data_IF_170059034882
#
_entry.id   IF_170059034882
#
_cell.length_a   1.000
_cell.length_b   1.000
_cell.length_c   1.000
_cell.angle_alpha   90.00
_cell.angle_beta   90.00
_cell.angle_gamma   90.00
#
_symmetry.space_group_name_H-M   'P 1'
#
loop_
_entity.id
_entity.type
_entity.pdbx_description
1 polymer ?
#
# COMPACT_ATOMS: atom_id res chain seq x y z
N UNK A 1 -0.24 -21.81 16.80
CA UNK A 1 -1.03 -21.54 17.52
C UNK A 1 -1.01 -20.18 18.44
N UNK A 2 0.44 -19.56 18.48
CA UNK A 2 0.40 -18.76 18.94
C UNK A 2 0.63 -17.15 18.09
N UNK A 3 1.35 -17.68 16.54
CA UNK A 3 1.42 -16.92 15.16
C UNK A 3 0.19 -16.78 14.64
N UNK A 4 -0.85 -17.84 14.51
CA UNK A 4 -2.21 -18.01 14.28
C UNK A 4 -3.46 -16.87 15.12
N UNK A 5 -3.30 -16.58 16.53
CA UNK A 5 -3.41 -15.32 16.88
C UNK A 5 -2.93 -14.10 17.06
N UNK A 6 -1.28 -13.64 16.69
CA UNK A 6 -0.88 -12.93 16.33
C UNK A 6 -1.66 -12.32 14.70
N UNK A 7 -1.64 -13.28 13.59
CA UNK A 7 -2.24 -12.76 12.62
C UNK A 7 -4.06 -12.31 12.69
N UNK A 8 -4.28 -12.99 13.56
CA UNK A 8 -5.99 -12.60 14.00
C UNK A 8 -5.67 -11.36 14.26
N UNK A 9 -5.30 -10.38 14.78
CA UNK A 9 -5.27 -9.14 15.25
C UNK A 9 -4.35 -8.13 14.27
N UNK A 10 -3.68 -8.15 13.71
CA UNK A 10 -2.89 -7.26 12.81
C UNK A 10 -2.89 -7.87 11.28
N UNK A 11 -3.89 -8.10 10.82
CA UNK A 11 -4.35 -7.85 9.16
C UNK A 11 -3.08 -8.89 8.84
N UNK A 12 -3.20 -9.48 7.41
CA UNK A 12 -1.90 -10.41 6.92
C UNK A 12 -1.58 -9.77 5.48
N UNK A 13 -0.45 -10.06 5.43
CA UNK A 13 0.90 -9.53 4.04
C UNK A 13 0.75 -10.90 3.54
N UNK A 14 0.95 -11.38 2.56
CA UNK A 14 0.92 -12.54 1.45
C UNK A 14 1.55 -12.12 0.43
N UNK A 15 2.68 -12.45 -0.08
CA UNK A 15 4.04 -11.90 -1.02
C UNK A 15 3.14 -13.19 -1.95
N UNK A 16 3.17 -13.46 -2.72
CA UNK A 16 3.00 -14.43 -4.22
C UNK A 16 4.31 -13.66 -5.26
N UNK A 17 5.49 -14.89 -5.22
CA UNK A 17 6.04 -14.18 -5.64
C UNK A 17 6.70 -15.55 -7.08
N UNK A 18 7.16 -14.84 -8.63
CA UNK A 18 7.43 -15.54 -9.22
C UNK A 18 7.82 -14.66 -10.53
N UNK A 19 8.73 -15.40 -11.30
CA UNK A 19 9.33 -14.63 -12.77
C UNK A 19 8.12 -14.13 -13.54
N UNK A 20 8.63 -13.22 -14.26
CA UNK A 20 7.44 -12.71 -15.55
C UNK A 20 7.16 -13.74 -16.47
N UNK A 21 6.24 -13.59 -16.90
CA UNK A 21 5.54 -14.70 -17.88
C UNK A 21 4.61 -15.91 -17.10
N UNK A 22 4.73 -16.24 -15.77
CA UNK A 22 4.33 -17.34 -15.45
C UNK A 22 3.29 -17.45 -15.25
N UNK A 23 2.53 -15.91 -15.23
CA UNK A 23 0.48 -16.17 -15.46
C UNK A 23 0.50 -15.43 -13.46
N UNK A 24 1.18 -14.86 -13.05
CA UNK A 24 1.03 -14.48 -11.64
C UNK A 24 -0.36 -13.63 -11.68
N UNK A 25 -1.07 -13.27 -12.61
CA UNK A 25 -1.90 -12.27 -12.64
C UNK A 25 -3.40 -13.16 -13.34
N UNK A 26 -2.88 -14.22 -14.22
CA UNK A 26 -4.23 -14.85 -14.41
C UNK A 26 -4.22 -15.97 -13.19
N UNK A 27 -3.17 -16.06 -12.59
CA UNK A 27 -3.61 -16.75 -11.00
C UNK A 27 -4.79 -16.15 -9.88
N UNK A 28 -3.86 -14.47 -9.60
CA UNK A 28 -4.54 -13.86 -8.85
C UNK A 28 -6.01 -13.43 -9.37
N UNK A 29 -6.35 -13.40 -10.95
CA UNK A 29 -7.78 -13.08 -11.36
C UNK A 29 -8.45 -14.51 -11.07
N UNK A 30 -8.33 -15.10 -11.58
CA UNK A 30 -9.00 -16.95 -11.29
C UNK A 30 -8.67 -17.13 -9.78
N UNK A 31 -8.14 -16.61 -9.02
CA UNK A 31 -8.24 -16.68 -7.60
C UNK A 31 -9.30 -16.18 -7.27
N UNK A 32 -9.50 -14.56 -7.43
CA UNK A 32 -10.70 -13.59 -7.51
C UNK A 32 -12.10 -13.86 -7.55
N UNK A 33 -11.87 -14.81 -9.18
CA UNK A 33 -13.29 -15.55 -10.02
C UNK A 33 -13.76 -16.41 -8.82
N UNK A 34 -13.08 -17.60 -8.27
CA UNK A 34 -13.42 -18.56 -7.47
C UNK A 34 -13.76 -17.70 -6.04
N UNK A 35 -13.06 -16.68 -5.83
CA UNK A 35 -13.89 -16.69 -4.61
C UNK A 35 -15.05 -15.19 -4.65
N UNK A 36 -15.26 -14.87 -5.78
CA UNK A 36 -16.44 -14.15 -5.95
C UNK A 36 -17.97 -15.08 -6.38
N UNK A 37 -17.50 -15.79 -7.06
CA UNK A 37 -18.40 -17.15 -8.24
C UNK A 37 -18.64 -18.56 -7.37
N UNK A 38 -17.58 -18.81 -5.76
CA UNK A 38 -18.00 -20.00 -4.61
C UNK A 38 -19.11 -20.14 -4.91
N UNK A 39 -19.68 -21.45 -4.98
CA UNK A 39 -21.34 -21.91 -4.26
C UNK A 39 -21.52 -22.26 -2.77
N UNK A 40 -19.98 -22.42 -2.46
CA UNK A 40 -20.29 -22.83 -0.83
C UNK A 40 -20.14 -21.00 -0.75
N UNK A 41 -20.89 -21.03 0.81
CA UNK A 41 -21.21 -19.60 0.83
C UNK A 41 -20.08 -19.39 2.20
N UNK A 42 -19.48 -19.93 2.43
CA UNK A 42 -18.19 -19.58 3.62
C UNK A 42 -16.70 -19.69 2.64
N UNK A 43 -16.66 -19.82 1.41
CA UNK A 43 -15.41 -19.48 0.18
C UNK A 43 -16.18 -18.36 -0.31
N UNK A 44 -17.31 -17.38 -0.32
CA UNK A 44 -17.57 -16.36 -0.66
C UNK A 44 -16.93 -15.07 -0.05
N UNK A 45 -15.52 -14.86 -0.45
CA UNK A 45 -15.01 -13.86 0.56
C UNK A 45 -15.10 -12.56 -0.43
N UNK A 46 -15.47 -11.41 0.69
CA UNK A 46 -15.15 -9.93 -0.09
C UNK A 46 -13.90 -9.88 -0.54
N UNK A 47 -13.84 -9.15 -1.56
CA UNK A 47 -12.21 -8.56 -2.18
C UNK A 47 -12.18 -7.89 -3.09
N UNK A 48 -11.15 -7.12 -3.35
CA UNK A 48 -10.85 -5.82 -4.44
C UNK A 48 -9.29 -6.38 -4.85
N UNK A 49 -9.52 -5.98 -6.27
CA UNK A 49 -7.99 -6.17 -7.27
C UNK A 49 -7.82 -4.84 -7.43
N UNK A 50 -6.60 -4.89 -7.46
CA UNK A 50 -5.71 -3.19 -7.68
C UNK A 50 -4.46 -3.68 -8.31
N UNK A 51 -4.30 -3.31 -9.72
CA UNK A 51 -3.38 -3.41 -10.35
C UNK A 51 -2.25 -2.17 -10.02
N UNK A 52 -1.15 -2.43 -9.52
CA UNK A 52 -0.55 -1.55 -8.98
C UNK A 52 0.25 -0.48 -10.01
N UNK A 53 0.79 -1.42 -11.23
CA UNK A 53 1.23 -0.89 -12.23
C UNK A 53 0.42 0.16 -13.31
N UNK A 54 -0.54 0.04 -13.29
CA UNK A 54 -2.11 0.55 -14.21
C UNK A 54 -2.20 1.86 -13.50
N UNK A 55 -2.03 1.56 -12.01
CA UNK A 55 -2.29 3.18 -11.20
C UNK A 55 -1.32 3.75 -10.84
N UNK A 56 -0.45 3.18 -11.12
CA UNK A 56 0.99 4.09 -10.81
C UNK A 56 1.58 5.56 -11.51
N UNK A 57 0.14 6.33 -12.60
CA UNK A 57 0.04 7.53 -12.29
C UNK A 57 0.02 8.59 -11.68
N UNK A 58 -0.66 7.91 -10.78
CA UNK A 58 -1.36 8.51 -9.39
C UNK A 58 0.10 8.43 -9.03
N UNK A 59 0.13 9.93 -8.16
CA UNK A 59 1.10 10.47 -7.51
C UNK A 59 1.39 9.56 -5.89
N UNK A 60 0.30 9.17 -5.53
CA UNK A 60 0.34 8.98 -3.97
C UNK A 60 -0.27 7.47 -4.19
N UNK A 61 0.43 6.24 -3.63
CA UNK A 61 -0.25 5.05 -3.74
C UNK A 61 -1.60 5.00 -2.48
N UNK A 62 -1.30 5.26 -1.59
CA UNK A 62 -2.55 5.60 -0.80
C UNK A 62 -3.71 5.87 -1.15
N UNK A 63 -3.95 6.96 -1.77
CA UNK A 63 -5.31 7.66 -2.30
C UNK A 63 -5.58 6.58 -4.00
N UNK A 64 -4.82 6.01 -4.75
CA UNK A 64 -5.39 5.12 -5.60
C UNK A 64 -6.05 3.61 -4.70
N UNK A 65 -5.26 3.20 -3.68
CA UNK A 65 -5.85 2.08 -3.28
C UNK A 65 -7.39 2.69 -2.67
N UNK A 66 -7.22 3.76 -2.58
CA UNK A 66 -8.71 4.43 -1.22
C UNK A 66 -9.50 3.99 -2.17
N UNK A 67 -9.16 5.40 -3.57
CA UNK A 67 -10.13 5.53 -4.29
C UNK A 67 -10.54 3.85 -5.12
N UNK A 68 -9.83 2.55 -5.56
CA UNK A 68 -10.61 1.55 -5.87
C UNK A 68 -11.59 1.04 -4.95
N UNK A 69 -10.98 1.41 -3.11
CA UNK A 69 -11.73 1.11 -2.46
C UNK A 69 -12.90 1.50 -2.54
N UNK A 70 -13.05 3.11 -2.69
CA UNK A 70 -14.15 3.40 -2.79
C UNK A 70 -15.55 3.51 -3.59
N UNK A 71 -14.67 2.67 -4.63
CA UNK A 71 -15.38 2.34 -5.80
C UNK A 71 -15.86 0.93 -5.85
N UNK A 72 -15.43 0.68 -5.13
CA UNK A 72 -15.61 -1.26 -4.78
C UNK A 72 -17.46 -0.56 -3.94
N UNK A 73 -17.14 0.06 -2.77
CA UNK A 73 -18.31 0.05 -1.84
C UNK A 73 -19.31 0.90 -2.79
N UNK A 74 -19.10 1.57 -3.31
CA UNK A 74 -20.22 2.20 -4.46
C UNK A 74 -20.99 1.07 -5.46
N UNK A 75 -20.35 0.47 -5.86
CA UNK A 75 -20.56 -1.14 -6.96
C UNK A 75 -21.65 -2.09 -5.64
N UNK A 76 -21.01 -2.27 -4.64
CA UNK A 76 -21.52 -3.73 -3.28
C UNK A 76 -22.94 -2.46 -3.10
N UNK A 77 -23.26 -1.53 -3.27
CA UNK A 77 -24.31 -0.72 -2.61
C UNK A 77 -24.84 -1.06 -0.96
N UNK A 78 -23.95 0.16 -0.43
CA UNK A 78 -24.47 0.30 1.21
C UNK A 78 -24.22 1.92 0.96
N UNK A 79 -25.42 2.11 1.56
CA UNK A 79 -25.14 3.46 1.53
C UNK A 79 -24.02 4.67 1.74
N UNK A 80 -23.40 5.48 0.40
CA UNK A 80 -22.67 6.57 0.91
C UNK A 80 -22.08 6.99 2.40
N UNK A 81 -21.06 6.30 2.61
CA UNK A 81 -20.45 6.75 3.64
C UNK A 81 -19.84 7.47 4.32
N UNK A 82 -20.67 8.56 4.33
CA UNK A 82 -20.32 10.04 4.72
C UNK A 82 -18.99 9.99 5.48
N UNK A 83 -19.17 9.05 6.72
CA UNK A 83 -17.77 8.89 6.74
C UNK A 83 -16.34 8.60 6.32
N UNK A 84 -16.47 7.89 5.31
CA UNK A 84 -15.55 7.36 4.71
C UNK A 84 -15.02 8.49 3.76
N UNK A 85 -16.24 9.16 2.79
CA UNK A 85 -15.84 10.44 2.21
C UNK A 85 -15.11 11.68 3.08
N UNK A 86 -15.61 11.86 4.44
CA UNK A 86 -15.04 12.90 4.83
C UNK A 86 -13.79 12.64 5.66
N UNK A 87 -13.57 11.45 5.32
CA UNK A 87 -12.19 10.96 6.17
C UNK A 87 -11.07 11.07 4.65
N UNK A 88 -11.35 10.99 3.63
CA UNK A 88 -10.83 10.90 2.42
C UNK A 88 -10.37 12.48 2.10
N UNK A 89 -11.45 14.06 2.15
CA UNK A 89 -11.28 14.98 2.18
C UNK A 89 -10.31 15.39 2.94
N UNK A 90 -10.03 14.62 4.32
CA UNK A 90 -8.65 15.30 4.88
C UNK A 90 -8.13 14.38 4.92
N UNK A 91 -8.02 13.06 4.41
CA UNK A 91 -6.60 12.80 4.02
C UNK A 91 -6.21 13.69 2.37
N UNK A 92 -6.65 13.60 1.71
CA UNK A 92 -6.55 14.77 0.75
C UNK A 92 -6.09 16.29 0.86
N UNK A 93 -6.28 16.75 2.17
CA UNK A 93 -5.93 17.69 2.28
C UNK A 93 -4.40 17.71 3.26
N UNK A 94 -4.63 16.82 3.79
CA UNK A 94 -3.45 16.06 4.73
C UNK A 94 -2.12 16.46 3.33
N UNK A 95 -2.18 15.77 2.19
CA UNK A 95 -1.40 15.34 0.87
C UNK A 95 -1.14 16.61 0.21
N UNK A 96 -2.33 17.21 0.19
CA UNK A 96 -2.04 19.01 -0.27
C UNK A 96 -1.25 19.73 0.19
N UNK A 97 -1.09 19.35 1.48
CA UNK A 97 -0.18 20.38 2.72
C UNK A 97 0.79 19.91 2.32
N UNK A 98 1.21 18.64 3.09
CA UNK A 98 2.64 17.90 2.94
C UNK A 98 3.06 17.54 1.59
N UNK A 99 3.53 18.93 1.10
CA UNK A 99 4.80 18.80 0.25
C UNK A 99 5.74 17.85 0.55
N UNK A 100 6.04 16.63 0.35
CA UNK A 100 7.03 15.98 0.93
C UNK A 100 8.49 16.34 0.99
N UNK A 101 8.97 16.49 2.07
CA UNK A 101 10.39 16.76 3.00
C UNK A 101 11.26 16.44 1.84
N UNK A 102 11.11 14.86 1.31
CA UNK A 102 11.65 14.35 0.45
C UNK A 102 11.86 14.44 -0.87
N UNK A 103 11.05 15.58 -1.06
CA UNK A 103 10.85 16.74 -2.72
C UNK A 103 12.06 17.69 -2.04
N UNK A 104 11.77 18.01 -1.27
CA UNK A 104 13.01 19.27 -0.77
C UNK A 104 14.78 18.33 -0.67
N UNK A 105 15.06 17.28 0.02
CA UNK A 105 15.56 16.41 0.02
C UNK A 105 16.28 15.99 -1.46
N UNK A 106 15.66 15.17 -2.37
CA UNK A 106 16.11 14.91 -3.56
C UNK A 106 16.22 16.73 -4.20
N UNK A 107 15.71 17.36 -4.27
CA UNK A 107 16.20 18.97 -4.29
C UNK A 107 17.18 19.24 -3.84
N UNK A 108 17.77 18.74 -2.43
CA UNK A 108 19.29 19.27 -2.62
C UNK A 108 20.42 18.33 -3.16
N UNK A 109 19.80 17.49 -3.57
CA UNK A 109 21.10 16.77 -5.07
C UNK A 109 20.96 17.37 -6.25
N UNK A 110 19.78 18.05 -6.96
CA UNK A 110 19.71 18.98 -7.59
C UNK A 110 19.90 20.06 -7.61
N UNK A 111 20.08 20.79 -6.53
CA UNK A 111 20.28 22.27 -6.34
C UNK A 111 21.85 22.78 -5.89
N UNK A 112 22.29 21.20 -5.55
CA UNK A 112 24.37 22.03 -5.46
C UNK A 112 24.70 21.61 -6.67
N UNK A 113 24.01 21.04 -7.66
CA UNK A 113 24.44 21.32 -9.37
C UNK A 113 24.01 22.48 -9.96
N UNK A 114 22.94 23.63 -9.23
CA UNK A 114 22.42 24.35 -9.85
C UNK A 114 23.04 25.87 -9.45
N UNK A 115 23.66 25.78 -8.55
CA UNK A 115 24.53 27.33 -7.36
C UNK A 115 23.42 27.92 -6.81
N UNK A 116 22.90 27.47 -6.29
CA UNK A 116 21.91 28.47 -5.15
C UNK A 116 22.51 28.63 -4.24
N UNK A 117 22.00 29.92 -3.95
CA UNK A 117 22.94 30.61 -2.05
C UNK A 117 22.11 30.12 -1.21
N UNK A 118 23.32 29.95 -0.13
CA UNK A 118 23.54 29.23 1.07
C UNK A 118 22.08 29.91 1.88
N UNK A 119 21.84 31.82 1.66
CA UNK A 119 21.29 32.44 2.44
C UNK A 119 20.13 32.08 2.19
N UNK A 120 19.41 31.26 1.44
CA UNK A 120 18.28 30.76 0.95
C UNK A 120 17.46 29.76 1.56
N UNK A 121 18.98 28.92 2.15
CA UNK A 121 18.62 27.76 3.03
C UNK A 121 18.67 28.38 4.40
N UNK A 122 19.14 28.80 4.64
CA UNK A 122 19.07 29.87 6.38
C UNK A 122 18.01 30.30 6.50
N UNK A 123 17.16 30.95 6.22
CA UNK A 123 15.47 31.95 5.80
C UNK A 123 14.68 30.72 6.17
N UNK A 124 15.01 29.68 5.53
CA UNK A 124 13.71 28.42 5.25
C UNK A 124 14.19 27.94 6.67
N UNK A 125 15.54 27.42 7.01
CA UNK A 125 15.53 26.86 8.35
C UNK A 125 15.17 27.84 9.96
N UNK A 126 15.33 29.23 9.68
CA UNK A 126 14.89 29.91 10.57
C UNK A 126 13.69 30.31 10.67
N UNK A 127 13.15 30.29 9.27
CA UNK A 127 11.39 30.20 10.16
C UNK A 127 11.15 28.91 10.19
N UNK A 128 11.62 27.76 10.21
CA UNK A 128 10.74 26.62 11.06
C UNK A 128 11.07 26.52 12.42
N UNK A 129 12.22 27.26 12.98
CA UNK A 129 12.64 27.58 14.08
C UNK A 129 11.85 28.07 15.40
N UNK A 130 11.07 29.38 14.95
CA UNK A 130 10.68 29.86 16.00
C UNK A 130 9.06 30.10 15.50
N UNK A 131 8.84 28.92 15.13
CA UNK A 131 7.35 28.76 15.42
C UNK A 131 7.13 27.18 14.66
N UNK A 132 7.92 26.66 14.40
CA UNK A 132 7.76 25.38 13.69
C UNK A 132 7.46 24.19 14.59
N UNK A 133 8.33 23.68 15.53
CA UNK A 133 8.37 22.99 16.27
C UNK A 133 6.78 22.35 17.09
N UNK A 134 6.31 23.37 17.63
CA UNK A 134 4.82 23.32 18.29
C UNK A 134 3.99 23.00 17.20
N UNK A 135 3.99 23.65 16.01
CA UNK A 135 3.14 23.74 14.78
C UNK A 135 3.60 21.95 14.17
N UNK A 136 4.88 21.85 13.94
CA UNK A 136 5.04 20.31 13.39
C UNK A 136 4.77 19.15 14.33
N UNK A 137 4.79 19.96 15.65
CA UNK A 137 4.00 18.42 16.99
C UNK A 137 2.84 18.41 16.45
N UNK A 138 1.97 19.42 16.05
CA UNK A 138 0.63 19.33 16.41
C UNK A 138 0.01 18.95 15.00
N UNK A 139 1.00 19.16 13.54
CA UNK A 139 0.97 18.93 12.22
C UNK A 139 1.02 17.06 12.53
N UNK A 140 1.83 16.40 13.17
CA UNK A 140 2.24 15.17 12.85
C UNK A 140 1.01 14.21 13.89
N UNK A 141 0.76 15.39 14.72
CA UNK A 141 -0.01 15.02 16.00
C UNK A 141 -1.83 14.26 15.30
N UNK A 142 -1.98 15.56 14.64
CA UNK A 142 -3.52 15.90 13.25
C UNK A 142 -3.19 14.44 12.41
N UNK A 143 -1.92 14.04 11.70
CA UNK A 143 -1.97 13.59 10.30
C UNK A 143 -1.99 11.85 11.43
N UNK A 144 -1.18 11.64 12.16
CA UNK A 144 -1.77 10.43 13.29
C UNK A 144 -3.40 10.17 13.40
N UNK A 145 -3.83 10.80 14.08
CA UNK A 145 -5.03 10.52 14.30
C UNK A 145 -6.03 10.11 13.39
N UNK A 146 -5.78 11.25 12.17
CA UNK A 146 -7.08 10.92 10.82
C UNK A 146 -6.01 9.74 10.34
N UNK A 147 -4.63 9.17 10.28
CA UNK A 147 -4.27 7.77 9.95
C UNK A 147 -5.13 6.93 10.62
N UNK A 148 -5.55 7.20 11.91
CA UNK A 148 -6.22 6.63 13.28
C UNK A 148 -7.66 6.10 12.82
N UNK A 149 -7.87 7.74 12.48
CA UNK A 149 -9.64 7.15 12.02
C UNK A 149 -9.79 6.47 10.55
N UNK A 150 -9.02 7.00 9.67
CA UNK A 150 -9.07 6.07 8.52
C UNK A 150 -9.12 4.47 8.73
N UNK A 151 -8.28 4.08 9.90
CA UNK A 151 -8.10 2.59 9.96
C UNK A 151 -9.98 2.25 10.80
N UNK A 152 -10.21 2.84 11.33
CA UNK A 152 -11.60 2.35 12.01
C UNK A 152 -12.77 2.66 11.53
N UNK A 153 -12.37 3.68 10.28
CA UNK A 153 -13.74 3.70 9.22
C UNK A 153 -12.96 2.19 8.17
N UNK A 154 -12.07 2.18 7.86
CA UNK A 154 -12.21 0.61 6.81
C UNK A 154 -12.53 -0.29 7.22
N UNK A 155 -12.25 -0.31 8.81
CA UNK A 155 -12.67 -1.58 9.60
C UNK A 155 -14.11 -1.87 9.49
N UNK A 156 -14.94 -0.96 9.82
CA UNK A 156 -16.27 -0.86 10.05
C UNK A 156 -16.93 -1.33 8.28
N UNK A 157 -15.87 -0.40 7.43
CA UNK A 157 -15.99 -0.66 5.99
C UNK A 157 -16.35 -2.30 5.54
N UNK A 158 -15.11 -2.73 5.83
CA UNK A 158 -14.55 -4.01 5.77
C UNK A 158 -15.84 -4.63 6.62
N UNK A 159 -16.02 -4.79 7.48
CA UNK A 159 -17.37 -5.45 8.52
C UNK A 159 -19.06 -5.71 7.59
N UNK A 160 -19.07 -4.21 7.20
CA UNK A 160 -20.47 -3.64 6.36
C UNK A 160 -20.43 -4.76 4.83
N UNK A 161 -19.39 -5.14 4.44
CA UNK A 161 -19.22 -5.66 2.90
C UNK A 161 -18.77 -7.16 3.53
N UNK A 162 -19.30 -7.66 4.57
CA UNK A 162 -19.53 -9.02 4.74
C UNK A 162 -18.15 -9.76 5.78
N UNK A 163 -17.24 -8.73 5.81
CA UNK A 163 -15.57 -9.45 6.60
C UNK A 163 -15.50 -9.38 7.67
N UNK A 164 -15.02 -10.67 8.33
CA UNK A 164 -15.09 -11.08 9.88
C UNK A 164 -14.06 -11.83 9.91
N UNK A 165 -13.90 -12.68 11.13
CA UNK A 165 -12.45 -13.41 11.36
C UNK A 165 -12.28 -14.54 10.63
N UNK A 166 -14.03 -15.33 9.66
CA UNK A 166 -13.50 -15.92 9.17
C UNK A 166 -13.59 -15.85 7.55
N UNK A 167 -13.86 -14.34 7.27
CA UNK A 167 -14.11 -14.24 6.10
C UNK A 167 -13.53 -13.00 5.90
N UNK A 168 -11.80 -12.85 5.79
CA UNK A 168 -11.63 -11.37 5.75
C UNK A 168 -11.76 -10.96 4.22
N UNK A 169 -11.49 -9.52 4.43
CA UNK A 169 -11.39 -8.81 3.35
C UNK A 169 -10.25 -9.07 2.17
N UNK A 170 -10.33 -9.54 1.60
CA UNK A 170 -9.03 -9.35 0.42
C UNK A 170 -8.50 -8.33 -0.52
N UNK A 171 -7.82 -7.57 -0.33
CA UNK A 171 -6.82 -6.82 -1.19
C UNK A 171 -5.94 -7.46 -2.10
N UNK A 172 -5.94 -7.79 -3.47
CA UNK A 172 -4.78 -8.05 -4.63
C UNK A 172 -4.27 -6.92 -5.37
N UNK A 173 -3.20 -7.06 -4.66
CA UNK A 173 -2.12 -5.96 -5.55
C UNK A 173 -1.28 -6.62 -6.51
N UNK A 174 -1.51 -6.55 -8.01
CA UNK A 174 -0.49 -7.27 -8.71
C UNK A 174 0.73 -6.12 -9.21
N UNK A 175 1.73 -6.92 -10.15
CA UNK A 175 2.40 -5.88 -10.66
C UNK A 175 2.89 -4.87 -9.86
N UNK A 176 3.05 -4.68 -8.75
CA UNK A 176 3.89 -3.73 -8.08
C UNK A 176 5.25 -4.18 -8.40
N UNK A 177 6.60 -5.00 -8.79
CA UNK A 177 7.46 -4.89 -8.96
C UNK A 177 7.80 -4.08 -10.60
N UNK A 178 6.95 -3.84 -11.48
CA UNK A 178 6.86 -3.10 -12.47
C UNK A 178 6.71 -1.44 -12.36
N UNK A 179 6.10 -1.08 -10.78
CA UNK A 179 6.00 0.22 -10.31
C UNK A 179 7.37 1.14 -10.55
N UNK A 180 7.59 2.23 -10.63
CA UNK A 180 8.48 3.65 -10.25
C UNK A 180 9.33 2.64 -8.80
N UNK A 181 10.78 3.15 -9.04
CA UNK A 181 11.34 2.43 -7.24
C UNK A 181 10.23 3.02 -6.39
N UNK A 182 10.31 4.26 -6.26
CA UNK A 182 9.94 5.19 -4.85
C UNK A 182 8.50 4.80 -5.03
N UNK A 183 7.22 4.73 -5.94
CA UNK A 183 5.92 4.29 -5.62
C UNK A 183 5.71 2.47 -5.13
N UNK A 184 6.89 1.94 -5.59
CA UNK A 184 6.90 0.58 -4.86
C UNK A 184 7.54 0.62 -3.79
N UNK A 185 7.92 1.27 -2.99
CA UNK A 185 8.78 1.22 -2.11
C UNK A 185 7.13 2.13 -0.85
N UNK A 186 6.77 3.01 -1.36
CA UNK A 186 6.21 4.18 -0.81
C UNK A 186 4.36 2.87 -0.88
N UNK A 187 4.05 2.29 -1.55
CA UNK A 187 3.08 1.43 -1.24
C UNK A 187 3.05 0.39 -0.12
N UNK A 188 4.53 -0.74 -0.14
CA UNK A 188 4.74 -1.13 0.70
C UNK A 188 4.38 -0.87 2.21
N UNK A 189 4.85 0.40 2.03
CA UNK A 189 5.05 1.32 3.46
C UNK A 189 3.68 1.89 3.70
N UNK A 190 2.70 1.96 2.82
CA UNK A 190 1.39 2.45 2.95
C UNK A 190 1.10 0.81 3.61
N UNK A 191 0.75 -0.20 2.79
CA UNK A 191 0.50 -1.45 3.66
C UNK A 191 0.66 -1.94 4.63
N UNK A 192 2.11 -1.50 5.08
CA UNK A 192 2.30 -2.40 6.28
C UNK A 192 2.41 -1.22 7.55
N UNK A 193 1.78 0.02 7.47
CA UNK A 193 1.67 0.92 8.14
C UNK A 193 0.23 1.55 8.62
N UNK A 194 -0.57 1.55 7.37
CA UNK A 194 -1.61 1.86 7.22
C UNK A 194 -3.24 0.37 7.38
N UNK A 195 -2.61 -0.20 6.35
CA UNK A 195 -3.29 -1.23 6.82
C UNK A 195 -3.35 -2.30 7.65
N UNK A 196 -3.05 -2.45 9.35
CA UNK A 196 -3.08 -2.92 9.97
C UNK A 196 -4.29 -2.90 10.50
N UNK A 197 -5.15 -3.93 10.20
CA UNK A 197 -6.30 -3.66 10.01
C UNK A 197 -6.96 -5.20 10.26
N UNK A 198 -8.05 -5.34 11.50
CA UNK A 198 -7.92 -6.71 11.71
C UNK A 198 -9.19 -6.96 10.49
N UNK A 199 -9.02 -8.54 10.08
CA UNK A 199 -9.96 -8.90 8.67
C UNK A 199 -9.69 -8.31 7.72
N UNK A 200 -8.60 -7.74 7.68
CA UNK A 200 -7.88 -7.55 5.71
C UNK A 200 -6.46 -8.29 6.17
N UNK A 201 -6.65 -8.76 4.74
CA UNK A 201 -5.71 -9.67 3.70
C UNK A 201 -5.06 -8.88 2.75
N UNK A 202 -3.78 -8.87 2.37
CA UNK A 202 -3.18 -8.46 1.21
C UNK A 202 -2.85 -9.47 0.51
N UNK A 203 -2.74 -9.90 -0.74
CA UNK A 203 -2.02 -10.54 -1.73
C UNK A 203 -1.51 -9.78 -2.95
N UNK A 204 0.42 -9.43 -2.58
CA UNK A 204 0.65 -8.90 -3.72
C UNK A 204 1.39 -10.09 -4.25
N UNK A 205 1.25 -9.67 -5.63
CA UNK A 205 2.09 -10.19 -6.78
C UNK A 205 3.23 -9.71 -7.20
N UNK A 206 4.78 -10.50 -6.59
CA UNK A 206 5.14 -9.33 -7.38
C UNK A 206 6.39 -10.44 -8.22
N UNK A 207 7.65 -10.21 -8.52
CA UNK A 207 8.91 -10.20 -9.06
C UNK A 207 10.13 -10.13 -7.97
N UNK A 208 10.15 -10.99 -7.17
CA UNK A 208 11.23 -10.06 -5.75
C UNK A 208 12.52 -9.52 -6.31
N UNK A 209 13.19 -10.22 -7.03
CA UNK A 209 14.34 -10.15 -7.57
C UNK A 209 14.02 -8.78 -8.57
N UNK A 210 13.19 -8.74 -9.31
CA UNK A 210 13.11 -7.12 -9.93
C UNK A 210 12.75 -6.31 -8.71
N UNK A 211 11.83 -6.33 -7.41
CA UNK A 211 11.52 -5.70 -6.63
C UNK A 211 12.89 -5.15 -5.75
N UNK A 212 13.24 -6.33 -5.96
CA UNK A 212 14.86 -5.65 -5.40
C UNK A 212 16.24 -4.69 -5.64
N UNK A 213 15.83 -4.95 -6.95
CA UNK A 213 16.52 -3.84 -7.75
C UNK A 213 16.36 -2.77 -7.79
N UNK A 214 14.74 -3.05 -7.93
CA UNK A 214 13.64 -1.45 -7.87
C UNK A 214 14.12 -0.73 -6.42
N UNK A 215 14.03 -1.25 -5.22
CA UNK A 215 14.40 -1.06 -3.91
C UNK A 215 15.91 -0.53 -3.84
N UNK A 216 17.23 -1.20 -4.18
CA UNK A 216 18.38 -0.67 -4.67
C UNK A 216 18.55 0.44 -5.49
N UNK A 217 17.77 1.04 -6.29
CA UNK A 217 17.93 2.06 -7.05
C UNK A 217 17.74 3.44 -6.14
N UNK A 218 17.11 3.12 -4.57
CA UNK A 218 16.57 4.06 -4.22
C UNK A 218 17.85 4.31 -2.87
N UNK A 219 18.15 2.96 -2.56
CA UNK A 219 18.67 3.13 -0.77
C UNK A 219 19.98 2.56 -1.44
N UNK A 220 20.62 2.09 -2.64
CA UNK A 220 21.95 1.66 -2.79
C UNK A 220 21.97 0.08 -2.37
N UNK A 221 23.14 0.01 -2.11
CA UNK A 221 23.61 -1.43 -2.11
C UNK A 221 23.25 -2.29 -0.70
N UNK A 222 21.76 -2.10 -0.46
CA UNK A 222 21.60 -2.91 0.85
C UNK A 222 20.91 -3.89 0.80
N UNK A 223 20.77 -5.02 1.74
CA UNK A 223 20.06 -6.15 2.00
C UNK A 223 18.99 -6.45 2.01
N UNK A 224 18.52 -6.16 0.38
CA UNK A 224 16.47 -6.24 0.27
C UNK A 224 16.09 -7.40 0.46
N UNK A 225 16.76 -8.35 0.43
CA UNK A 225 15.95 -9.78 1.24
C UNK A 225 15.31 -9.57 2.68
N UNK A 226 16.39 -9.44 3.89
CA UNK A 226 16.04 -8.87 4.88
C UNK A 226 14.74 -7.71 5.29
N UNK A 227 15.38 -6.27 4.27
CA UNK A 227 14.30 -5.60 4.18
C UNK A 227 13.02 -5.60 3.26
N UNK A 228 12.65 -6.54 2.86
CA UNK A 228 11.37 -6.86 2.08
C UNK A 228 11.15 -8.35 3.31
N UNK A 229 11.54 -9.20 3.77
CA UNK A 229 10.94 -9.76 5.03
C UNK A 229 10.17 -8.74 6.44
N UNK A 230 10.50 -7.42 5.97
CA UNK A 230 10.03 -6.58 7.42
C UNK A 230 8.07 -6.66 6.70
N UNK A 231 8.10 -6.71 5.21
CA UNK A 231 6.75 -6.26 4.93
C UNK A 231 5.75 -7.78 4.36
N UNK A 232 6.32 -8.37 4.09
CA UNK A 232 5.57 -9.79 3.93
C UNK A 232 5.82 -10.86 5.33
N UNK A 233 4.47 -11.28 5.84
CA UNK A 233 4.25 -12.06 6.51
C UNK A 233 4.60 -13.67 6.42
N UNK A 234 3.88 -13.67 4.97
CA UNK A 234 4.42 -15.04 4.21
C UNK A 234 4.41 -15.18 2.93
N UNK A 235 5.41 -15.81 2.34
CA UNK A 235 6.05 -15.36 1.13
C UNK A 235 5.73 -17.01 0.38
N UNK A 236 5.09 -17.00 -0.74
CA UNK A 236 4.32 -18.10 -1.38
C UNK A 236 5.34 -18.20 -3.15
N UNK A 237 6.10 -19.26 -3.48
CA UNK A 237 6.27 -19.32 -4.46
C UNK A 237 5.53 -20.18 -5.75
N UNK A 238 5.14 -19.07 -6.65
CA UNK A 238 4.12 -19.75 -7.54
C UNK A 238 5.12 -20.56 -8.45
N UNK A 239 4.80 -21.99 -8.85
CA UNK A 239 6.09 -22.79 -9.69
C UNK A 239 5.77 -22.79 -10.91
N UNK A 240 6.97 -22.27 -11.82
CA UNK A 240 7.25 -22.35 -13.01
C UNK A 240 6.45 -23.57 -13.59
N UNK A 241 5.47 -22.61 -14.91
CA UNK A 241 4.98 -23.59 -15.96
C UNK A 241 6.13 -24.51 -16.44
N UNK A 242 5.98 -25.78 -16.54
CA UNK A 242 6.70 -26.67 -17.32
C UNK A 242 6.26 -26.59 -18.67
N UNK A 243 7.11 -25.92 -19.31
CA UNK A 243 6.97 -25.86 -21.32
C UNK A 243 7.20 -26.62 -22.09
N UNK A 244 7.80 -28.25 -20.93
CA UNK A 244 8.61 -28.56 -21.83
C UNK A 244 8.20 -30.04 -22.95
N UNK A 245 6.84 -30.24 -22.79
CA UNK A 245 5.53 -30.86 -23.56
C UNK A 245 4.71 -30.36 -24.84
N UNK A 246 4.74 -29.07 -24.88
CA UNK A 246 3.51 -28.53 -26.44
C UNK A 246 4.18 -27.96 -27.28
N UNK A 247 5.46 -28.27 -27.61
CA UNK A 247 5.91 -28.03 -28.86
C UNK A 247 7.04 -29.21 -29.71
#
# INVERSE_FOLDING_TARGET
>A
MLKDKEIKEQGLILALNSEWGNGKTTFIKMWKNMLDTSTDKDFQIPNLYFSAWEEDYSKEPLVAILGEINKYLILNNKEENDNFNKVLEKIENIFKNTLPVVSKVMIRGLLNKAGINDDAIKEVIESIADNGIKELVESYSKDKEVLQQLKEVLEKVFKSVGADENKPFIIFIDELDRCRPTYSIEMLENIKHLFVIPNLVFVISINKVQLSKSIQAVYGQIDTENYLRRFFDLEFILPKQITDDFF
#
